data_IF_387879948747
#
_entry.id   IF_387879948747
#
_cell.length_a   1.000
_cell.length_b   1.000
_cell.length_c   1.000
_cell.angle_alpha   90.00
_cell.angle_beta   90.00
_cell.angle_gamma   90.00
#
_symmetry.space_group_name_H-M   'P 1'
#
loop_
_entity.id
_entity.type
_entity.pdbx_description
1 polymer ?
#
# COMPACT_ATOMS: atom_id res chain seq x y z
N UNK A 1 -18.51 2.97 -15.57
CA UNK A 1 -17.43 2.45 -14.99
C UNK A 1 -16.90 0.74 -15.95
N UNK A 2 -15.95 1.38 -16.10
CA UNK A 2 -15.31 0.00 -17.67
C UNK A 2 -14.65 -0.94 -16.72
N UNK A 3 -15.29 -2.01 -16.51
CA UNK A 3 -15.17 -3.25 -15.66
C UNK A 3 -13.67 -3.98 -15.97
N UNK A 4 -13.66 -3.69 -17.53
CA UNK A 4 -12.21 -4.16 -18.40
C UNK A 4 -11.09 -3.28 -18.21
N UNK A 5 -11.09 -1.65 -17.97
CA UNK A 5 -10.26 -1.20 -17.25
C UNK A 5 -10.06 -1.82 -15.93
N UNK A 6 -10.43 -1.75 -15.02
CA UNK A 6 -10.83 -2.15 -13.70
C UNK A 6 -9.85 -3.47 -13.56
N UNK A 7 -10.62 -4.66 -13.92
CA UNK A 7 -9.60 -6.01 -14.56
C UNK A 7 -8.11 -5.78 -14.94
N UNK A 8 -7.83 -5.01 -16.24
CA UNK A 8 -6.54 -4.77 -16.57
C UNK A 8 -5.42 -4.67 -15.72
N UNK A 9 -6.12 -3.84 -14.85
CA UNK A 9 -4.85 -2.71 -13.71
C UNK A 9 -4.75 -3.51 -12.38
N UNK A 10 -5.03 -5.12 -12.34
CA UNK A 10 -4.01 -5.85 -11.63
C UNK A 10 -4.89 -6.06 -10.26
N UNK A 11 -5.93 -5.44 -10.01
CA UNK A 11 -5.89 -5.33 -8.68
C UNK A 11 -6.67 -6.32 -7.86
N UNK A 12 -6.78 -7.65 -8.51
CA UNK A 12 -7.31 -9.06 -7.97
C UNK A 12 -8.67 -9.51 -7.77
N UNK A 13 -8.94 -11.04 -8.05
CA UNK A 13 -9.86 -11.57 -8.29
C UNK A 13 -11.12 -10.67 -7.07
N UNK A 14 -11.30 -10.73 -6.28
CA UNK A 14 -12.13 -9.96 -5.19
C UNK A 14 -12.69 -8.57 -5.86
N UNK A 15 -11.98 -7.77 -6.15
CA UNK A 15 -12.13 -6.23 -6.41
C UNK A 15 -12.86 -6.36 -7.53
N UNK A 16 -12.26 -7.74 -9.10
CA UNK A 16 -13.06 -7.68 -10.24
C UNK A 16 -14.54 -8.56 -10.05
N UNK A 17 -14.87 -9.23 -8.70
CA UNK A 17 -16.20 -9.91 -8.67
C UNK A 17 -17.07 -8.88 -8.10
N UNK A 18 -16.54 -7.77 -7.06
CA UNK A 18 -16.78 -7.01 -6.46
C UNK A 18 -17.36 -5.43 -7.48
N UNK A 19 -16.73 -5.16 -8.58
CA UNK A 19 -16.39 -4.15 -9.59
C UNK A 19 -17.87 -4.63 -10.49
N UNK A 20 -17.94 -5.79 -10.73
CA UNK A 20 -19.05 -6.51 -11.67
C UNK A 20 -20.37 -6.78 -11.00
N UNK A 21 -20.27 -6.77 -9.43
CA UNK A 21 -21.77 -6.99 -8.66
C UNK A 21 -22.05 -5.48 -8.24
N UNK A 22 -21.57 -4.43 -8.31
CA UNK A 22 -21.60 -3.04 -8.17
C UNK A 22 -22.00 -2.66 -9.29
N UNK A 23 -21.57 -2.89 -10.44
CA UNK A 23 -22.18 -2.16 -12.00
C UNK A 23 -23.35 -2.75 -12.19
N UNK A 24 -23.65 -4.21 -11.84
CA UNK A 24 -24.64 -4.54 -12.41
C UNK A 24 -26.34 -4.24 -11.46
N UNK A 25 -25.75 -3.98 -9.84
CA UNK A 25 -26.51 -3.38 -9.09
C UNK A 25 -26.82 -2.16 -9.39
N UNK A 26 -26.04 -1.37 -9.25
CA UNK A 26 -26.29 0.03 -9.75
C UNK A 26 -27.60 0.27 -10.41
N UNK A 27 -26.88 -0.40 -12.24
CA UNK A 27 -28.29 -0.22 -12.85
C UNK A 27 -29.33 -0.83 -12.81
N UNK A 28 -29.62 -1.29 -11.90
CA UNK A 28 -31.02 -2.11 -11.25
C UNK A 28 -31.70 -1.12 -10.22
N UNK A 29 -30.95 -0.35 -9.44
CA UNK A 29 -31.18 0.81 -8.67
C UNK A 29 -31.17 1.98 -9.28
N UNK A 30 -30.71 2.18 -10.32
CA UNK A 30 -31.14 3.70 -11.01
C UNK A 30 -32.30 3.89 -11.77
N UNK A 31 -32.99 2.43 -12.29
CA UNK A 31 -34.03 2.48 -12.96
C UNK A 31 -35.21 2.34 -11.66
N UNK A 32 -35.08 1.74 -10.88
CA UNK A 32 -35.74 1.55 -9.79
C UNK A 32 -35.79 2.95 -9.07
N UNK A 33 -34.81 3.78 -8.39
CA UNK A 33 -35.02 4.97 -8.05
C UNK A 33 -35.87 6.06 -8.74
N UNK A 34 -35.13 6.11 -10.02
CA UNK A 34 -35.99 7.03 -11.02
C UNK A 34 -37.57 6.35 -11.14
N UNK A 35 -37.90 5.44 -10.89
CA UNK A 35 -39.49 4.98 -10.80
C UNK A 35 -40.25 5.81 -9.89
N UNK A 36 -39.48 5.77 -8.61
CA UNK A 36 -40.19 6.00 -7.28
C UNK A 36 -39.97 7.29 -6.96
N UNK A 37 -38.93 7.62 -6.85
CA UNK A 37 -38.28 9.43 -6.60
C UNK A 37 -38.33 10.37 -7.25
N UNK A 38 -38.46 10.24 -8.95
CA UNK A 38 -38.60 11.38 -9.39
C UNK A 38 -37.21 12.19 -9.87
N UNK A 39 -36.83 12.46 -8.33
CA UNK A 39 -35.93 13.99 -8.20
C UNK A 39 -34.37 13.73 -8.42
N UNK A 40 -33.92 12.63 -8.79
CA UNK A 40 -32.68 12.75 -9.43
C UNK A 40 -32.48 12.07 -10.54
N UNK A 41 -31.89 12.34 -11.48
CA UNK A 41 -31.22 12.34 -13.13
C UNK A 41 -30.96 10.76 -12.51
N UNK A 42 -30.92 10.55 -13.61
CA UNK A 42 -30.35 9.00 -13.90
C UNK A 42 -28.77 9.03 -14.05
N UNK A 43 -28.30 10.42 -15.17
CA UNK A 43 -27.27 10.64 -15.14
C UNK A 43 -26.68 11.23 -13.87
N UNK A 44 -27.14 11.86 -12.89
CA UNK A 44 -26.84 12.28 -11.60
C UNK A 44 -26.01 10.94 -10.45
N UNK A 45 -27.12 9.74 -10.90
CA UNK A 45 -26.83 8.52 -10.08
C UNK A 45 -25.72 8.13 -10.56
N UNK A 46 -25.72 8.24 -11.67
CA UNK A 46 -24.42 7.34 -12.30
C UNK A 46 -22.92 7.60 -11.93
N UNK A 47 -23.16 9.31 -12.22
CA UNK A 47 -21.76 10.07 -11.74
C UNK A 47 -21.26 9.96 -10.24
N UNK A 48 -22.72 10.04 -9.45
CA UNK A 48 -22.24 9.58 -7.81
C UNK A 48 -21.64 8.25 -7.68
N UNK A 49 -22.21 7.41 -8.56
CA UNK A 49 -21.62 6.03 -8.87
C UNK A 49 -20.61 5.82 -9.02
N UNK A 50 -20.06 6.76 -10.24
CA UNK A 50 -18.21 6.57 -10.57
C UNK A 50 -17.26 7.43 -9.98
N UNK A 51 -17.75 8.91 -9.22
CA UNK A 51 -17.35 9.46 -8.16
C UNK A 51 -16.96 8.28 -6.94
N UNK A 52 -18.17 7.60 -6.29
CA UNK A 52 -17.52 6.72 -5.41
C UNK A 52 -16.78 5.15 -5.19
N UNK A 53 -16.93 4.57 -6.81
CA UNK A 53 -15.94 4.05 -7.02
C UNK A 53 -14.30 4.17 -7.18
N UNK A 54 -14.32 5.30 -7.99
CA UNK A 54 -12.76 6.41 -8.01
C UNK A 54 -12.42 6.61 -7.12
N UNK A 55 -13.08 7.04 -5.89
CA UNK A 55 -12.39 7.45 -4.47
C UNK A 55 -12.38 5.87 -3.90
N UNK A 56 -13.07 4.99 -4.44
CA UNK A 56 -12.57 3.75 -3.31
C UNK A 56 -11.24 3.17 -3.84
N UNK A 57 -11.08 3.42 -5.38
CA UNK A 57 -9.74 2.90 -6.13
C UNK A 57 -9.13 3.48 -5.84
N UNK A 58 -8.63 4.83 -5.46
CA UNK A 58 -7.35 5.48 -5.44
C UNK A 58 -7.56 5.62 -3.65
N UNK A 59 -7.94 5.02 -3.33
CA UNK A 59 -7.76 5.19 -1.53
C UNK A 59 -6.89 3.95 -1.70
N UNK A 60 -7.44 2.85 -2.27
CA UNK A 60 -7.20 1.36 -1.90
C UNK A 60 -5.74 1.43 -2.47
N UNK A 61 -5.10 1.76 -3.53
CA UNK A 61 -4.05 2.27 -4.47
C UNK A 61 -3.44 3.07 -3.38
N UNK A 62 -3.20 4.18 -2.63
CA UNK A 62 -3.25 5.13 -1.53
C UNK A 62 -2.26 4.41 -0.97
N UNK A 63 -3.67 3.65 -0.13
CA UNK A 63 -3.04 2.62 1.29
C UNK A 63 -1.81 1.62 0.60
N UNK A 64 -2.03 0.99 -0.57
CA UNK A 64 -0.87 -0.15 -0.89
C UNK A 64 0.61 0.88 -0.94
N UNK A 65 0.49 1.83 -1.81
CA UNK A 65 1.98 2.98 -1.53
C UNK A 65 2.39 3.29 -0.24
N UNK A 66 1.82 3.33 0.49
CA UNK A 66 1.37 3.81 1.81
C UNK A 66 2.61 2.47 2.51
N UNK A 67 1.89 1.23 2.60
CA UNK A 67 2.55 -0.29 2.83
C UNK A 67 3.73 -0.24 2.59
N UNK A 68 4.31 -0.12 1.17
CA UNK A 68 5.00 -0.25 0.66
C UNK A 68 6.03 0.17 0.76
N UNK A 69 5.85 1.91 1.10
CA UNK A 69 6.90 2.52 1.94
C UNK A 69 7.35 2.50 3.41
N UNK A 70 6.23 1.68 3.74
CA UNK A 70 6.44 1.56 5.59
C UNK A 70 7.74 -0.08 5.19
N UNK A 71 7.10 -0.47 4.47
CA UNK A 71 8.22 -1.79 4.66
C UNK A 71 9.52 -1.41 4.40
N UNK A 72 9.62 -0.63 3.14
CA UNK A 72 10.95 0.22 2.69
C UNK A 72 11.48 0.53 3.23
N UNK A 73 11.23 1.64 4.54
CA UNK A 73 11.51 2.17 5.65
C UNK A 73 12.09 1.25 6.73
N UNK A 74 11.04 0.19 7.18
CA UNK A 74 11.65 -0.77 8.45
C UNK A 74 12.75 -1.46 7.91
N UNK A 75 12.63 -1.87 6.30
CA UNK A 75 14.04 -2.86 5.59
C UNK A 75 14.88 -1.82 6.04
N UNK A 76 15.06 -0.88 5.75
CA UNK A 76 16.38 0.24 5.70
C UNK A 76 16.67 0.22 6.71
N UNK A 77 15.65 0.85 8.02
CA UNK A 77 16.19 0.59 9.42
C UNK A 77 17.14 -0.60 9.76
N UNK A 78 16.46 -1.91 9.61
CA UNK A 78 17.12 -3.21 9.76
C UNK A 78 18.72 -3.02 9.17
N UNK A 79 18.94 -2.81 7.97
CA UNK A 79 19.94 -2.72 7.50
C UNK A 79 20.71 -1.23 7.74
N UNK A 80 20.53 -0.62 8.39
CA UNK A 80 21.06 -0.10 9.23
C UNK A 80 21.99 0.12 10.45
N UNK A 81 20.83 -0.85 11.25
CA UNK A 81 21.30 -1.08 12.45
C UNK A 81 21.88 -2.16 12.06
N UNK A 82 22.06 -3.19 11.59
CA UNK A 82 22.98 -4.63 11.20
C UNK A 82 24.15 -4.21 10.42
N UNK A 83 24.21 -2.80 9.98
CA UNK A 83 25.76 -2.28 9.67
C UNK A 83 26.50 -1.81 10.95
N UNK A 84 25.66 -1.23 11.41
CA UNK A 84 26.16 -0.59 13.08
C UNK A 84 27.40 -1.54 13.06
N UNK A 85 25.87 -3.08 13.98
CA UNK A 85 26.65 -3.95 14.82
C UNK A 85 27.54 -4.42 13.73
N UNK A 86 27.69 -4.65 12.74
CA UNK A 86 28.64 -5.57 11.73
C UNK A 86 30.16 -4.77 11.18
N UNK A 87 29.73 -3.45 11.79
CA UNK A 87 31.03 -2.69 11.38
C UNK A 87 32.30 -3.01 11.84
N UNK A 88 32.52 -3.00 12.88
CA UNK A 88 33.92 -3.47 13.61
C UNK A 88 34.72 -4.53 13.22
N UNK A 89 33.86 -5.36 13.36
CA UNK A 89 33.90 -6.86 12.59
C UNK A 89 34.79 -6.97 11.20
N UNK A 90 33.43 -6.31 10.16
CA UNK A 90 34.19 -6.05 8.86
C UNK A 90 35.21 -5.13 9.17
N UNK A 91 35.93 -4.25 9.75
CA UNK A 91 37.46 -3.75 9.64
C UNK A 91 37.98 -4.61 9.98
N UNK A 92 37.80 -5.81 11.15
CA UNK A 92 39.01 -6.38 11.66
C UNK A 92 39.54 -7.32 10.08
N UNK A 93 37.99 -7.48 9.55
CA UNK A 93 38.31 -8.57 8.32
C UNK A 93 39.43 -8.14 7.22
N UNK A 94 38.76 -7.12 6.94
CA UNK A 94 39.58 -6.51 6.15
C UNK A 94 40.88 -6.37 6.75
N UNK A 95 41.34 -5.79 7.28
CA UNK A 95 43.13 -5.44 8.28
C UNK A 95 43.47 -7.19 8.47
N UNK A 96 42.59 -8.39 8.44
CA UNK A 96 43.30 -9.39 8.22
C UNK A 96 43.46 -9.49 7.05
N UNK A 97 43.49 -9.00 5.98
CA UNK A 97 43.48 -9.29 4.27
C UNK A 97 42.45 -10.25 4.15
N UNK A 98 41.27 -10.08 4.40
CA UNK A 98 39.79 -10.94 4.20
C UNK A 98 40.06 -12.21 4.49
N UNK A 99 41.16 -12.32 5.00
CA UNK A 99 41.10 -14.22 5.53
C UNK A 99 40.04 -15.22 5.47
N UNK A 100 40.22 -16.50 5.13
CA UNK A 100 39.41 -17.47 5.24
C UNK A 100 39.12 -17.90 6.60
N UNK A 101 40.30 -18.01 7.34
CA UNK A 101 39.83 -18.07 8.70
C UNK A 101 39.31 -17.57 9.56
N UNK A 102 39.39 -15.80 9.15
CA UNK A 102 38.53 -15.10 9.99
C UNK A 102 36.85 -14.89 9.58
N UNK A 103 36.86 -15.35 8.10
CA UNK A 103 35.35 -15.42 7.36
C UNK A 103 34.79 -16.34 8.33
N UNK A 104 35.78 -17.84 8.30
CA UNK A 104 34.84 -18.86 8.82
C UNK A 104 34.40 -18.78 10.36
N UNK A 105 34.98 -18.12 11.21
CA UNK A 105 34.53 -17.50 12.20
C UNK A 105 33.78 -16.47 12.76
N UNK A 106 33.46 -15.58 11.92
CA UNK A 106 32.47 -14.60 11.76
C UNK A 106 31.71 -14.56 10.49
N UNK A 107 31.54 -15.37 9.97
CA UNK A 107 30.91 -15.72 8.64
C UNK A 107 29.59 -15.11 8.96
N UNK A 108 28.37 -15.48 9.94
CA UNK A 108 27.35 -14.23 9.87
C UNK A 108 27.35 -12.87 9.94
N UNK A 109 28.11 -12.12 10.73
CA UNK A 109 28.58 -10.84 10.77
C UNK A 109 28.83 -9.83 9.38
N UNK A 110 29.84 -10.76 8.68
CA UNK A 110 30.24 -10.79 7.30
C UNK A 110 28.98 -10.58 6.52
N UNK A 111 28.43 -11.52 6.61
CA UNK A 111 27.61 -12.03 5.69
C UNK A 111 26.07 -10.58 5.87
N UNK A 112 25.84 -10.21 7.09
CA UNK A 112 24.82 -9.21 7.67
C UNK A 112 25.52 -7.97 7.29
N UNK A 113 27.02 -7.74 7.15
CA UNK A 113 27.61 -6.55 6.73
C UNK A 113 27.66 -6.34 5.15
N UNK A 114 27.70 -7.21 4.60
CA UNK A 114 28.07 -6.85 3.28
C UNK A 114 26.01 -7.09 2.39
N UNK A 115 25.31 -7.85 2.82
CA UNK A 115 23.88 -7.52 2.81
C UNK A 115 23.82 -6.19 3.14
N UNK A 116 23.92 -5.76 3.94
CA UNK A 116 23.40 -4.13 4.49
C UNK A 116 23.77 -3.66 3.27
N UNK A 117 25.31 -3.45 3.26
CA UNK A 117 26.11 -2.21 2.31
C UNK A 117 25.64 -2.67 0.72
N UNK A 118 25.32 -3.86 0.13
CA UNK A 118 24.21 -4.02 -0.96
C UNK A 118 23.01 -3.48 -1.08
N UNK A 119 22.12 -3.77 -0.01
CA UNK A 119 20.89 -3.05 0.00
C UNK A 119 21.42 -1.30 -0.26
N UNK A 120 22.00 -0.55 0.47
CA UNK A 120 22.29 0.62 0.19
C UNK A 120 22.48 1.42 -1.03
N UNK A 121 23.65 0.24 -1.84
CA UNK A 121 23.93 0.47 -3.34
C UNK A 121 22.77 0.47 -3.95
N UNK A 122 22.24 -0.71 -3.74
CA UNK A 122 21.10 -1.21 -4.73
C UNK A 122 20.11 0.57 -4.80
N UNK A 123 19.62 0.86 -3.73
CA UNK A 123 18.96 1.90 -3.07
C UNK A 123 19.62 3.12 -3.83
N UNK A 124 20.49 3.25 -4.02
CA UNK A 124 21.97 4.37 -4.45
C UNK A 124 21.96 5.50 -3.24
N UNK A 125 21.64 4.92 -2.20
CA UNK A 125 22.18 5.79 -1.02
C UNK A 125 24.11 6.23 -0.91
N UNK A 126 24.29 7.78 -0.82
CA UNK A 126 25.33 7.94 -0.92
C UNK A 126 25.75 8.30 0.86
N UNK A 127 24.82 8.61 1.64
CA UNK A 127 24.75 9.06 3.05
C UNK A 127 23.51 8.50 3.86
N UNK A 128 23.57 7.57 4.76
CA UNK A 128 23.17 7.09 5.56
C UNK A 128 22.07 7.96 6.25
N UNK A 129 21.00 7.73 6.45
CA UNK A 129 19.39 8.56 7.40
C UNK A 129 20.25 7.75 8.61
N UNK A 130 19.62 8.94 9.65
CA UNK A 130 19.56 8.42 10.70
C UNK A 130 18.46 7.29 10.93
N UNK A 131 18.61 6.37 11.93
CA UNK A 131 17.58 5.61 12.09
C UNK A 131 16.37 6.80 12.82
N UNK A 132 16.78 7.43 13.54
CA UNK A 132 15.74 8.40 14.26
C UNK A 132 15.35 8.92 13.37
N UNK A 133 15.79 9.74 12.13
CA UNK A 133 14.73 10.21 11.28
C UNK A 133 13.59 9.18 10.38
N UNK A 134 14.30 7.99 10.12
CA UNK A 134 13.88 7.01 9.30
C UNK A 134 12.41 6.94 10.25
N UNK A 135 12.74 6.81 11.97
CA UNK A 135 11.02 6.19 12.47
C UNK A 135 10.42 7.44 12.96
N UNK A 136 10.59 8.73 12.62
CA UNK A 136 9.81 10.00 12.29
C UNK A 136 8.40 9.75 10.86
N UNK A 137 9.75 9.22 10.11
CA UNK A 137 9.14 9.19 8.83
C UNK A 137 8.09 7.98 8.72
N UNK A 138 8.26 7.08 9.20
CA UNK A 138 7.77 5.44 9.35
C UNK A 138 6.33 6.21 10.14
N UNK A 139 6.72 6.72 11.63
CA UNK A 139 5.71 7.40 12.27
C UNK A 139 4.53 8.58 11.00
N UNK A 140 5.05 9.32 10.67
CA UNK A 140 4.20 10.29 9.73
C UNK A 140 3.51 9.19 8.45
N UNK A 141 4.16 7.99 8.08
CA UNK A 141 3.49 7.30 6.84
C UNK A 141 2.42 6.76 7.77
N UNK A 142 2.72 6.35 8.87
CA UNK A 142 1.54 5.39 9.86
C UNK A 142 -0.09 6.08 10.28
N UNK A 143 0.12 7.72 9.87
CA UNK A 143 -0.39 8.57 10.71
C UNK A 143 -1.45 8.89 8.70
N UNK A 144 -0.75 8.73 8.17
CA UNK A 144 -1.19 8.93 6.57
C UNK A 144 -1.99 7.84 6.27
N UNK A 145 -1.46 6.49 6.75
CA UNK A 145 -2.44 5.11 6.67
C UNK A 145 -3.26 5.10 6.58
N UNK A 146 -3.52 5.62 8.80
CA UNK A 146 -4.58 5.79 9.31
C UNK A 146 -5.44 6.33 8.43
N UNK A 147 -5.33 8.10 8.29
CA UNK A 147 -6.43 8.85 7.64
C UNK A 147 -6.71 7.91 6.28
N UNK A 148 -6.23 7.68 5.68
CA UNK A 148 -6.78 6.74 4.16
C UNK A 148 -7.28 6.06 4.44
N UNK A 149 -7.21 4.97 5.36
CA UNK A 149 -7.75 3.76 6.00
C UNK A 149 -8.91 3.95 6.27
N UNK A 150 -9.50 5.57 7.06
CA UNK A 150 -10.21 6.22 7.49
C UNK A 150 -11.44 6.28 6.76
N UNK A 151 -10.94 6.70 5.32
CA UNK A 151 -11.50 7.58 4.38
C UNK A 151 -11.82 6.15 3.55
N UNK A 152 -11.49 4.93 3.35
CA UNK A 152 -11.21 4.13 2.61
C UNK A 152 -12.71 2.87 3.20
N UNK A 153 -13.18 3.34 4.39
CA UNK A 153 -13.89 2.85 5.33
C UNK A 153 -15.40 3.61 4.98
N UNK A 154 -15.24 4.80 5.17
CA UNK A 154 -16.09 5.82 4.77
C UNK A 154 -16.61 5.71 3.58
N UNK A 155 -15.86 4.86 2.26
CA UNK A 155 -15.77 5.01 0.95
C UNK A 155 -16.62 3.73 1.27
N UNK A 156 -16.36 2.70 1.80
CA UNK A 156 -17.27 1.59 1.57
C UNK A 156 -18.21 1.35 2.44
N UNK A 157 -18.94 2.23 3.07
CA UNK A 157 -19.81 2.58 3.89
C UNK A 157 -21.05 2.90 2.37
N UNK A 158 -20.35 3.98 2.02
CA UNK A 158 -21.06 5.30 1.17
C UNK A 158 -21.69 3.60 0.26
N UNK A 159 -20.84 2.40 -0.28
CA UNK A 159 -21.28 1.80 -1.53
C UNK A 159 -22.06 0.48 -0.74
N UNK A 160 -21.75 0.67 0.47
CA UNK A 160 -22.81 -0.01 1.07
C UNK A 160 -24.07 0.45 1.20
N UNK A 161 -24.40 1.62 1.59
CA UNK A 161 -25.58 2.60 1.37
C UNK A 161 -26.26 2.66 0.18
N UNK A 162 -25.56 2.90 -0.72
CA UNK A 162 -25.59 2.70 -2.64
C UNK A 162 -26.37 1.18 -2.45
N UNK A 163 -25.76 0.16 -1.99
CA UNK A 163 -26.51 -1.05 -2.51
C UNK A 163 -27.78 -1.18 -1.29
N UNK A 164 -28.26 -0.71 -0.07
CA UNK A 164 -29.73 -0.33 0.77
C UNK A 164 -30.41 0.17 0.21
N UNK A 165 -30.11 1.34 -0.52
CA UNK A 165 -31.47 2.36 -1.56
C UNK A 165 -31.97 1.11 -2.05
N UNK A 166 -31.46 0.02 -2.81
CA UNK A 166 -32.20 -0.92 -3.62
C UNK A 166 -32.60 -1.86 -2.45
N UNK A 167 -32.41 -2.42 -1.15
CA UNK A 167 -33.18 -3.50 -0.37
C UNK A 167 -34.58 -2.66 -0.20
N UNK A 168 -34.72 -0.82 0.03
CA UNK A 168 -35.77 -0.68 0.38
C UNK A 168 -36.51 0.12 -0.69
N UNK A 169 -36.18 -0.72 -2.12
CA UNK A 169 -37.06 -0.52 -2.83
C UNK A 169 -37.42 -1.69 -3.35
N UNK A 170 -37.26 -2.64 -3.27
CA UNK A 170 -37.97 -4.31 -3.11
C UNK A 170 -38.92 -4.49 -2.46
#
# INVERSE_FOLDING_TARGET
VDIEAAIRSGKGPGYERWAKVFNLKQLSQAVLYLKEHGDMGYEDLLEKANATTTNFNTLSVQIKDLESKMNANAELQKQIVNYAKTRAVYVEYRKAGYSKKFRTEHEAEILLHQAAKNHFDELGIKKLPSVKSLREEYTDLLEQKRKAYSAYKQAKNDMKELHNVRANVE
#
